data_IF_258026866135
#
_entry.id   IF_258026866135
#
_cell.length_a   1.000
_cell.length_b   1.000
_cell.length_c   1.000
_cell.angle_alpha   90.00
_cell.angle_beta   90.00
_cell.angle_gamma   90.00
#
_symmetry.space_group_name_H-M   'P 1'
#
loop_
_entity.id
_entity.type
_entity.pdbx_description
1 polymer ?
#
# COMPACT_ATOMS: atom_id res chain seq x y z
N UNK A 1 47.11 -49.81 21.63
CA UNK A 1 47.25 -49.81 19.84
C UNK A 1 48.52 -48.94 19.70
N UNK A 2 49.73 -48.90 19.51
CA UNK A 2 51.03 -48.88 19.48
C UNK A 2 51.00 -48.98 17.33
N UNK A 3 50.95 -47.46 16.80
CA UNK A 3 51.55 -47.43 15.26
C UNK A 3 51.54 -46.51 14.63
N UNK A 4 53.07 -46.22 14.48
CA UNK A 4 53.23 -45.31 13.44
C UNK A 4 53.80 -43.88 13.92
N UNK A 5 55.30 -43.66 14.90
CA UNK A 5 55.63 -42.73 14.63
C UNK A 5 56.92 -43.17 13.18
N UNK A 6 57.13 -42.79 12.23
CA UNK A 6 57.58 -42.17 10.89
C UNK A 6 57.58 -41.32 10.07
N UNK A 7 58.21 -40.92 10.17
CA UNK A 7 59.07 -39.40 9.43
C UNK A 7 58.67 -38.19 10.72
N UNK A 8 59.17 -37.27 11.07
CA UNK A 8 59.26 -36.28 11.69
C UNK A 8 59.10 -35.26 10.80
N UNK A 9 58.32 -35.17 9.51
CA UNK A 9 57.64 -33.92 9.24
C UNK A 9 56.87 -33.18 10.02
N UNK A 10 57.05 -32.55 10.58
CA UNK A 10 56.45 -31.48 10.78
C UNK A 10 55.29 -31.04 10.14
N UNK A 11 54.15 -31.41 9.01
CA UNK A 11 53.39 -30.42 8.48
C UNK A 11 52.98 -29.67 9.19
N UNK A 12 53.33 -28.72 8.45
CA UNK A 12 53.79 -26.86 8.69
C UNK A 12 51.75 -26.39 9.02
N UNK A 13 51.47 -26.47 10.06
CA UNK A 13 50.34 -26.04 10.71
C UNK A 13 50.01 -24.78 9.42
N UNK A 14 48.78 -25.20 8.33
CA UNK A 14 48.40 -24.08 7.43
C UNK A 14 47.86 -23.08 8.03
N UNK A 15 48.31 -22.38 8.15
CA UNK A 15 47.29 -21.15 8.67
C UNK A 15 46.95 -20.35 7.37
N UNK A 16 45.57 -19.66 7.61
CA UNK A 16 44.92 -18.96 6.51
C UNK A 16 45.55 -17.84 6.44
N UNK A 17 45.97 -17.49 5.51
CA UNK A 17 47.04 -16.11 5.37
C UNK A 17 45.39 -15.11 5.42
N UNK A 18 45.85 -13.93 6.12
CA UNK A 18 45.03 -12.64 5.96
C UNK A 18 43.87 -12.42 4.97
N UNK A 19 42.90 -12.07 4.38
CA UNK A 19 42.25 -11.61 3.77
C UNK A 19 43.38 -10.40 2.83
N UNK A 20 43.71 -10.84 1.44
CA UNK A 20 44.29 -9.48 1.63
C UNK A 20 43.13 -7.99 0.83
N UNK A 21 43.52 -6.98 0.99
CA UNK A 21 42.38 -5.85 1.21
C UNK A 21 42.19 -5.44 -0.74
N UNK A 22 40.92 -5.59 -1.08
CA UNK A 22 40.82 -5.65 -2.57
C UNK A 22 41.47 -4.46 -3.52
N UNK A 23 41.98 -4.24 -4.16
CA UNK A 23 42.82 -3.85 -5.21
C UNK A 23 42.06 -2.14 -4.76
N UNK A 24 42.46 -0.83 -4.29
CA UNK A 24 42.12 0.07 -4.78
C UNK A 24 41.41 0.28 -6.56
N UNK A 25 41.71 0.00 -7.21
CA UNK A 25 40.88 -0.23 -8.37
C UNK A 25 39.61 -1.08 -8.79
N UNK A 26 39.28 -1.83 -7.60
CA UNK A 26 38.14 -3.07 -7.73
C UNK A 26 36.91 -2.31 -6.78
N UNK A 27 37.63 -1.44 -5.74
CA UNK A 27 36.63 -0.62 -4.75
C UNK A 27 36.09 0.87 -4.55
N UNK A 28 35.28 1.17 -4.21
CA UNK A 28 34.83 2.72 -4.77
C UNK A 28 33.64 2.93 -5.57
N UNK A 29 33.58 3.91 -5.68
CA UNK A 29 32.23 4.94 -6.76
C UNK A 29 32.82 4.79 -7.74
N UNK A 30 34.54 5.24 -8.23
CA UNK A 30 34.80 4.95 -9.57
C UNK A 30 34.68 3.50 -10.11
N UNK A 31 35.18 2.69 -9.22
CA UNK A 31 35.36 1.01 -9.98
C UNK A 31 33.74 0.81 -10.05
N UNK A 32 32.89 1.05 -9.42
CA UNK A 32 31.79 0.62 -9.22
C UNK A 32 31.29 1.28 -10.50
N UNK A 33 31.01 2.98 -11.34
CA UNK A 33 30.92 3.57 -12.70
C UNK A 33 31.59 2.64 -13.76
N UNK A 34 33.15 2.52 -13.67
CA UNK A 34 33.64 1.54 -14.34
C UNK A 34 32.96 0.27 -15.17
N UNK A 35 32.67 -0.11 -13.92
CA UNK A 35 32.24 -1.70 -14.31
C UNK A 35 30.64 -2.00 -14.46
N UNK A 36 29.81 -0.71 -13.93
CA UNK A 36 28.54 -0.67 -14.52
C UNK A 36 28.49 0.11 -15.97
N UNK A 37 28.73 1.49 -15.14
CA UNK A 37 28.43 2.37 -16.75
C UNK A 37 29.10 2.78 -18.17
N UNK A 38 30.62 2.10 -18.24
CA UNK A 38 31.37 2.22 -18.54
C UNK A 38 32.12 0.92 -19.01
N UNK A 39 31.80 -0.29 -18.68
CA UNK A 39 32.11 -1.42 -19.43
C UNK A 39 32.37 -1.83 -20.35
N UNK A 40 31.41 -1.45 -21.63
CA UNK A 40 31.27 -1.99 -22.51
C UNK A 40 30.73 -0.91 -23.52
N UNK A 41 31.39 -0.66 -24.86
CA UNK A 41 30.78 0.22 -25.80
C UNK A 41 29.39 0.91 -25.19
N UNK A 42 28.42 -0.33 -25.68
CA UNK A 42 26.58 -0.25 -25.37
C UNK A 42 27.02 0.38 -23.91
N UNK A 43 27.03 0.24 -23.15
CA UNK A 43 26.95 0.73 -21.50
C UNK A 43 27.43 2.26 -21.49
N UNK A 44 28.36 2.63 -22.38
CA UNK A 44 28.91 3.70 -22.36
C UNK A 44 28.01 4.39 -23.31
N UNK A 45 27.18 4.25 -24.84
CA UNK A 45 26.47 4.62 -25.00
C UNK A 45 24.90 4.81 -24.49
N UNK A 46 24.46 4.16 -23.53
CA UNK A 46 23.43 4.17 -22.91
C UNK A 46 23.72 5.23 -21.62
N UNK A 47 24.48 5.22 -21.59
CA UNK A 47 25.37 6.08 -19.75
C UNK A 47 24.68 7.67 -20.72
N UNK A 48 25.63 7.79 -21.89
CA UNK A 48 25.75 8.63 -22.54
C UNK A 48 24.42 9.29 -22.44
N UNK A 49 23.72 8.50 -23.47
CA UNK A 49 22.04 8.94 -23.73
C UNK A 49 21.19 8.82 -22.22
N UNK A 50 21.10 7.92 -21.23
CA UNK A 50 21.02 8.54 -20.09
C UNK A 50 21.31 9.84 -19.30
N UNK A 51 21.99 10.19 -19.52
CA UNK A 51 22.88 11.21 -18.84
C UNK A 51 21.97 12.37 -19.55
N UNK A 52 22.45 12.49 -21.16
CA UNK A 52 21.39 13.66 -21.61
C UNK A 52 20.32 13.60 -21.46
N UNK A 53 19.19 12.25 -21.18
CA UNK A 53 18.07 12.87 -21.26
C UNK A 53 17.37 12.94 -19.84
N UNK A 54 18.45 12.86 -18.66
CA UNK A 54 18.41 13.35 -17.41
C UNK A 54 18.93 14.65 -17.10
N UNK A 55 19.93 15.12 -17.74
CA UNK A 55 19.97 16.80 -17.74
C UNK A 55 18.98 16.89 -18.76
N UNK A 56 18.42 17.09 -19.76
CA UNK A 56 17.69 17.68 -20.67
C UNK A 56 16.22 17.30 -19.49
N UNK A 57 15.98 16.58 -18.77
CA UNK A 57 14.45 16.72 -18.34
C UNK A 57 14.61 17.22 -16.82
N UNK A 58 16.23 17.48 -16.09
CA UNK A 58 16.13 18.02 -15.10
C UNK A 58 16.45 19.59 -15.54
N UNK A 59 16.47 20.01 -16.80
CA UNK A 59 16.87 21.54 -17.19
C UNK A 59 14.81 22.25 -17.38
N UNK A 60 14.26 20.68 -18.18
CA UNK A 60 13.27 21.27 -18.19
C UNK A 60 11.81 21.53 -17.12
N UNK A 61 12.21 20.25 -16.17
CA UNK A 61 11.63 20.57 -14.60
C UNK A 61 12.30 21.72 -13.78
N UNK A 62 13.51 21.94 -14.04
CA UNK A 62 14.24 23.27 -12.94
C UNK A 62 13.45 24.48 -13.59
N UNK A 63 13.41 24.66 -15.10
CA UNK A 63 12.79 25.79 -15.34
C UNK A 63 11.16 26.11 -15.22
N UNK A 64 10.18 25.14 -15.59
CA UNK A 64 9.00 24.97 -14.80
C UNK A 64 8.85 25.18 -13.68
N UNK A 65 9.58 24.49 -12.75
CA UNK A 65 9.48 24.77 -11.23
C UNK A 65 10.07 25.61 -10.58
N UNK A 66 11.08 26.51 -11.28
CA UNK A 66 11.51 27.19 -10.53
C UNK A 66 12.08 28.66 -10.80
N UNK A 67 12.09 28.30 -12.37
CA UNK A 67 13.13 29.80 -13.08
C UNK A 67 11.59 30.37 -13.74
N UNK A 68 10.98 30.06 -14.44
CA UNK A 68 9.34 30.34 -14.58
C UNK A 68 8.30 30.37 -13.80
N UNK A 69 8.60 30.01 -12.74
CA UNK A 69 7.40 29.82 -11.99
C UNK A 69 6.90 30.75 -10.75
N UNK A 70 6.18 31.28 -10.54
CA UNK A 70 5.35 32.27 -9.77
C UNK A 70 5.35 32.19 -8.30
N UNK A 71 5.84 32.62 -7.22
CA UNK A 71 5.98 32.45 -6.20
C UNK A 71 5.77 33.15 -5.35
N UNK A 72 4.50 34.82 -5.68
CA UNK A 72 4.24 35.31 -5.25
C UNK A 72 2.88 35.73 -5.66
N UNK A 73 1.72 36.00 -5.17
CA UNK A 73 0.43 36.68 -5.78
C UNK A 73 -0.23 36.08 -5.33
N UNK A 74 -1.99 37.19 -4.96
CA UNK A 74 -2.90 37.31 -4.17
C UNK A 74 -4.25 36.48 -5.08
N UNK A 75 -3.92 36.32 -6.07
CA UNK A 75 -5.09 35.82 -7.13
C UNK A 75 -4.68 35.31 -8.37
N UNK A 76 -5.76 34.93 -9.25
CA UNK A 76 -5.50 34.00 -10.13
C UNK A 76 -4.63 34.51 -11.17
N UNK A 77 -4.62 36.18 -11.04
CA UNK A 77 -3.73 36.95 -12.36
C UNK A 77 -2.54 36.50 -12.18
N UNK A 78 -1.97 36.09 -11.08
CA UNK A 78 -0.11 35.80 -11.03
C UNK A 78 0.20 34.57 -11.65
N UNK A 79 -1.27 33.84 -11.79
CA UNK A 79 -0.20 32.34 -12.58
C UNK A 79 -0.92 32.82 -13.97
N UNK A 80 -1.57 34.06 -14.69
CA UNK A 80 -1.87 33.91 -16.27
C UNK A 80 -0.60 34.38 -16.80
N UNK A 81 0.81 34.45 -16.31
CA UNK A 81 1.76 35.18 -17.59
C UNK A 81 2.06 34.57 -18.53
N UNK A 82 2.50 35.02 -19.94
CA UNK A 82 2.48 34.17 -20.78
C UNK A 82 3.94 33.19 -21.26
N UNK A 83 4.73 33.13 -20.07
CA UNK A 83 6.10 32.33 -19.63
C UNK A 83 5.59 31.38 -18.45
N UNK A 84 4.64 29.85 -18.50
CA UNK A 84 3.92 29.30 -17.41
C UNK A 84 4.98 28.36 -17.33
N UNK A 85 5.38 28.55 -15.81
CA UNK A 85 6.01 27.72 -15.05
C UNK A 85 4.76 27.24 -14.05
N UNK A 86 5.31 26.44 -13.03
CA UNK A 86 4.51 26.08 -11.91
C UNK A 86 4.40 27.47 -11.17
N UNK A 87 2.78 27.39 -10.65
CA UNK A 87 2.22 28.41 -10.04
C UNK A 87 2.33 27.92 -8.14
N UNK A 88 2.95 28.15 -7.27
CA UNK A 88 3.03 27.79 -6.30
C UNK A 88 2.55 28.73 -5.28
N UNK A 89 2.12 30.12 -5.34
CA UNK A 89 0.95 30.67 -4.58
C UNK A 89 -0.93 30.07 -5.00
N UNK A 90 -1.02 29.63 -6.02
CA UNK A 90 -2.41 28.48 -5.69
C UNK A 90 -2.24 27.40 -4.79
N UNK A 91 -0.86 26.38 -5.00
CA UNK A 91 -0.58 25.32 -4.13
C UNK A 91 -0.59 25.78 -2.81
N UNK A 92 -0.12 27.09 -2.04
CA UNK A 92 -0.15 27.11 -0.90
C UNK A 92 -1.60 27.79 -0.65
N UNK A 93 -2.35 28.28 -1.05
CA UNK A 93 -3.68 28.87 -1.14
C UNK A 93 -4.77 27.52 -1.08
N UNK A 94 -4.64 26.65 -1.45
CA UNK A 94 -5.11 25.30 -1.55
C UNK A 94 -4.89 24.12 -1.03
N UNK A 95 -3.70 24.51 -0.38
CA UNK A 95 -3.32 22.95 0.70
C UNK A 95 -4.11 22.75 1.47
N UNK A 96 -5.37 23.57 2.20
CA UNK A 96 -5.99 22.87 3.27
C UNK A 96 -6.82 22.13 2.59
N UNK A 97 -7.31 22.65 1.57
CA UNK A 97 -8.56 22.33 0.40
C UNK A 97 -7.81 20.53 0.15
N UNK A 98 -6.46 20.75 -0.25
CA UNK A 98 -5.59 19.22 -0.85
C UNK A 98 -5.80 18.16 0.28
N UNK A 99 -5.41 18.58 1.06
CA UNK A 99 -5.29 17.70 2.46
C UNK A 99 -6.66 17.17 3.20
N UNK A 100 -7.82 18.86 3.54
CA UNK A 100 -8.96 18.06 3.98
C UNK A 100 -10.29 18.05 3.40
N UNK A 101 -10.16 18.64 2.45
CA UNK A 101 -11.40 18.62 1.04
C UNK A 101 -12.24 19.98 1.73
N UNK A 102 -13.12 20.01 2.13
CA UNK A 102 -14.47 20.62 2.43
C UNK A 102 -14.49 20.52 4.16
N UNK A 103 -14.04 19.95 4.71
CA UNK A 103 -13.65 20.00 6.27
C UNK A 103 -13.72 21.14 7.21
N UNK A 104 -14.82 21.28 8.17
CA UNK A 104 -14.78 22.72 8.78
C UNK A 104 -13.79 22.77 9.15
N UNK A 105 -13.33 24.11 9.44
CA UNK A 105 -12.07 24.92 9.50
C UNK A 105 -11.42 24.46 11.10
N UNK A 106 -12.87 25.26 11.99
CA UNK A 106 -12.74 25.12 13.08
C UNK A 106 -12.48 23.49 13.87
N UNK A 107 -12.58 22.44 13.27
CA UNK A 107 -12.90 20.98 13.31
C UNK A 107 -11.37 19.87 12.46
N UNK A 108 -10.36 20.80 11.78
CA UNK A 108 -9.77 20.28 11.33
C UNK A 108 -8.22 19.71 11.95
N UNK A 109 -8.39 19.88 13.55
CA UNK A 109 -8.04 19.63 14.83
C UNK A 109 -7.80 18.11 14.69
N UNK A 110 -8.81 17.34 14.62
CA UNK A 110 -9.89 16.26 14.55
C UNK A 110 -8.83 15.20 14.20
N UNK A 111 -8.84 15.81 12.64
CA UNK A 111 -8.12 14.74 11.34
C UNK A 111 -7.09 15.17 11.75
N UNK A 112 -6.15 15.98 11.38
CA UNK A 112 -4.83 15.75 12.48
C UNK A 112 -4.53 14.99 13.22
N UNK A 113 -5.49 14.99 14.35
CA UNK A 113 -5.18 14.39 15.80
C UNK A 113 -5.16 12.71 14.94
N UNK A 114 -6.07 12.19 13.91
CA UNK A 114 -6.24 11.02 13.32
C UNK A 114 -4.91 10.62 12.29
N UNK A 115 -4.41 11.77 11.56
CA UNK A 115 -3.09 11.36 10.99
C UNK A 115 -1.92 11.01 12.09
N UNK A 116 -1.94 12.16 12.71
CA UNK A 116 -1.27 11.49 13.92
C UNK A 116 -0.70 10.62 14.60
N UNK A 117 -1.32 9.93 15.10
CA UNK A 117 -2.32 8.44 15.68
C UNK A 117 -1.67 7.23 14.77
N UNK A 118 -2.29 7.71 13.23
CA UNK A 118 -1.72 6.68 12.13
C UNK A 118 -0.66 6.58 12.34
N UNK A 119 0.16 7.96 11.66
CA UNK A 119 1.83 7.94 11.91
C UNK A 119 2.45 7.27 13.00
N UNK A 120 2.22 7.57 13.79
CA UNK A 120 2.49 6.76 15.19
C UNK A 120 2.44 5.44 15.89
N UNK A 121 1.41 5.26 14.86
CA UNK A 121 1.51 3.31 14.60
C UNK A 121 1.94 2.97 13.61
N UNK A 122 1.82 3.35 12.30
CA UNK A 122 2.33 2.87 11.12
C UNK A 122 3.80 2.99 11.12
N UNK A 123 4.74 4.27 11.98
CA UNK A 123 6.05 4.01 11.44
C UNK A 123 7.11 3.51 12.64
N UNK A 124 6.45 2.88 13.57
CA UNK A 124 7.06 1.81 14.04
C UNK A 124 7.31 0.66 13.51
N UNK A 125 6.29 0.35 12.94
CA UNK A 125 5.82 -0.79 12.06
C UNK A 125 6.90 -0.89 11.01
N UNK A 126 7.49 0.14 10.30
CA UNK A 126 8.74 0.12 9.62
C UNK A 126 9.94 -0.59 9.75
N UNK A 127 10.38 -0.13 11.11
CA UNK A 127 11.75 -0.23 11.85
C UNK A 127 11.56 -1.53 11.91
N UNK A 128 12.58 -2.35 11.51
CA UNK A 128 12.37 -3.94 11.77
C UNK A 128 12.69 -4.19 13.45
N UNK A 129 13.55 -3.31 13.95
CA UNK A 129 14.30 -3.24 15.47
C UNK A 129 12.90 -2.47 16.40
N UNK A 130 12.07 -1.88 15.79
CA UNK A 130 11.17 -0.97 16.78
C UNK A 130 10.27 -2.66 17.98
N UNK A 131 10.50 -1.84 19.52
CA UNK A 131 9.78 -2.71 20.06
C UNK A 131 8.21 -2.54 19.99
N UNK A 132 7.61 -3.25 20.98
CA UNK A 132 5.70 -3.33 21.10
C UNK A 132 5.02 -3.79 19.63
N UNK A 133 5.72 -4.43 18.58
CA UNK A 133 4.86 -4.19 17.18
C UNK A 133 3.57 -5.11 17.34
N UNK A 134 3.43 -6.19 18.64
CA UNK A 134 1.78 -6.89 18.59
C UNK A 134 1.11 -5.78 19.30
N UNK A 135 1.85 -4.88 19.77
CA UNK A 135 0.83 -4.25 20.99
C UNK A 135 0.27 -2.93 19.43
N UNK A 136 1.42 -2.39 18.40
CA UNK A 136 1.13 -1.17 17.38
C UNK A 136 0.11 -2.02 16.51
N UNK A 137 0.12 -3.55 16.05
CA UNK A 137 -1.06 -4.41 15.67
C UNK A 137 -2.27 -3.98 16.22
N UNK A 138 -2.58 -4.48 17.26
CA UNK A 138 -3.64 -4.76 18.30
C UNK A 138 -4.12 -2.48 18.47
N UNK A 139 -3.81 -2.16 18.58
CA UNK A 139 -3.88 -0.26 18.12
C UNK A 139 -4.58 -0.22 16.81
N UNK A 140 -3.66 -0.38 15.62
CA UNK A 140 -3.93 0.10 14.64
C UNK A 140 -5.43 -0.70 13.62
N UNK A 141 -5.50 -2.25 14.28
CA UNK A 141 -6.50 -2.58 13.98
C UNK A 141 -8.07 -2.81 15.00
N UNK A 142 -7.48 -2.43 16.42
CA UNK A 142 -8.65 -2.12 16.87
C UNK A 142 -8.85 -1.13 17.52
N UNK A 143 -8.33 -0.26 18.18
CA UNK A 143 -8.44 0.99 18.68
C UNK A 143 -8.70 2.11 17.64
N UNK A 144 -7.57 2.06 16.42
CA UNK A 144 -7.57 3.26 15.24
C UNK A 144 -8.97 3.35 14.73
N UNK A 145 -9.67 2.44 14.25
CA UNK A 145 -10.35 2.56 13.26
C UNK A 145 -11.35 3.34 14.11
N UNK A 146 -12.07 2.54 15.32
CA UNK A 146 -12.97 3.44 16.18
C UNK A 146 -12.58 4.41 16.62
N UNK A 147 -11.39 4.74 17.00
CA UNK A 147 -10.72 6.76 17.04
C UNK A 147 -11.09 7.24 15.80
N UNK A 148 -10.82 6.64 14.68
CA UNK A 148 -10.86 7.45 13.43
C UNK A 148 -12.76 7.88 13.12
N UNK A 149 -13.09 6.75 13.20
CA UNK A 149 -14.52 6.71 12.92
C UNK A 149 -15.36 8.30 13.71
N UNK A 150 -15.49 7.84 15.25
CA UNK A 150 -15.47 8.88 16.11
C UNK A 150 -15.05 10.54 15.42
N UNK A 151 -13.78 10.15 15.68
CA UNK A 151 -13.15 11.81 15.37
C UNK A 151 -13.78 13.02 13.81
N UNK A 152 -13.63 11.64 13.00
CA UNK A 152 -13.64 12.07 11.70
C UNK A 152 -15.88 12.27 11.83
N UNK A 153 -16.50 11.74 12.25
CA UNK A 153 -18.11 11.86 11.66
C UNK A 153 -18.46 12.89 13.21
N UNK A 154 -17.91 12.52 14.56
CA UNK A 154 -18.42 13.48 15.46
C UNK A 154 -19.58 12.87 16.02
N UNK A 155 -20.60 13.65 16.80
CA UNK A 155 -22.04 13.25 17.06
C UNK A 155 -21.97 12.76 18.41
N UNK A 156 -20.77 12.45 18.63
CA UNK A 156 -20.31 11.51 20.39
C UNK A 156 -19.52 12.14 21.12
N UNK A 157 -19.24 12.70 22.03
CA UNK A 157 -18.93 13.04 23.18
C UNK A 157 -18.85 14.53 23.13
N UNK A 158 -19.79 15.55 22.72
CA UNK A 158 -20.15 16.54 22.70
C UNK A 158 -19.54 17.39 21.18
N UNK A 159 -18.72 16.33 20.18
CA UNK A 159 -17.85 16.76 18.82
C UNK A 159 -19.58 16.95 17.90
N UNK A 160 -19.46 18.01 17.44
CA UNK A 160 -20.40 18.47 16.30
C UNK A 160 -20.19 17.42 15.16
N UNK A 161 -21.21 17.18 14.76
CA UNK A 161 -21.44 16.13 13.69
C UNK A 161 -20.72 16.75 12.36
N UNK A 162 -19.61 15.67 11.57
CA UNK A 162 -19.66 16.75 9.97
C UNK A 162 -20.15 15.61 9.05
N UNK A 163 -20.77 15.54 8.68
CA UNK A 163 -21.25 15.37 7.16
C UNK A 163 -19.95 14.41 6.36
N UNK A 164 -20.16 12.97 5.99
CA UNK A 164 -19.09 12.99 5.09
C UNK A 164 -19.00 13.49 3.14
N UNK A 165 -20.16 14.67 3.29
CA UNK A 165 -20.00 15.21 1.86
C UNK A 165 -18.85 15.85 1.88
N UNK A 166 -18.23 16.82 3.28
CA UNK A 166 -17.62 17.73 3.38
C UNK A 166 -15.97 17.12 3.32
N UNK A 167 -15.96 15.76 3.64
CA UNK A 167 -14.78 15.03 3.20
C UNK A 167 -14.36 15.22 2.03
N UNK A 168 -12.87 15.58 1.88
CA UNK A 168 -11.84 15.37 0.97
C UNK A 168 -10.74 15.18 0.72
N UNK A 169 -9.92 15.33 -0.90
CA UNK A 169 -8.43 15.27 -0.77
C UNK A 169 -8.27 14.12 -0.30
N UNK A 170 -6.55 14.63 0.21
CA UNK A 170 -5.85 13.64 0.95
C UNK A 170 -6.77 12.76 1.91
N UNK A 171 -8.00 13.48 2.97
CA UNK A 171 -8.87 12.76 3.85
C UNK A 171 -9.09 11.13 3.28
N UNK A 172 -10.40 11.83 2.59
CA UNK A 172 -11.00 10.57 1.43
C UNK A 172 -10.05 9.75 1.13
N UNK A 173 -8.93 9.89 0.62
CA UNK A 173 -7.91 9.06 -0.44
C UNK A 173 -7.50 8.62 0.59
N UNK A 174 -7.21 8.72 1.87
CA UNK A 174 -6.92 7.65 2.91
C UNK A 174 -7.86 6.99 3.81
N UNK A 175 -8.33 7.31 3.84
CA UNK A 175 -9.80 6.94 4.36
C UNK A 175 -10.10 5.36 3.25
N UNK A 176 -10.61 5.46 2.39
CA UNK A 176 -10.89 4.72 0.82
C UNK A 176 -9.82 3.73 0.93
N UNK A 177 -7.97 4.21 1.25
CA UNK A 177 -7.14 3.21 0.78
C UNK A 177 -7.20 2.04 2.18
N UNK A 178 -6.93 2.65 3.48
CA UNK A 178 -6.79 2.27 4.45
C UNK A 178 -8.08 1.63 4.69
N UNK A 179 -9.44 1.91 4.81
CA UNK A 179 -10.74 0.94 4.75
C UNK A 179 -10.15 -0.67 3.98
N UNK A 180 -10.30 -0.30 2.50
CA UNK A 180 -10.22 -1.38 1.58
C UNK A 180 -8.71 -2.41 1.53
N UNK A 181 -7.85 -1.52 1.92
CA UNK A 181 -6.52 -2.70 2.53
C UNK A 181 -6.96 -3.12 3.52
N UNK A 182 -7.20 -2.97 4.94
CA UNK A 182 -7.81 -3.36 5.83
C UNK A 182 -8.88 -4.43 5.96
N UNK A 183 -9.63 -4.39 4.62
CA UNK A 183 -11.09 -5.28 4.60
C UNK A 183 -10.47 -6.46 3.48
N UNK A 184 -9.69 -5.84 2.56
CA UNK A 184 -9.39 -7.06 1.49
C UNK A 184 -8.61 -7.81 2.00
N UNK A 185 -7.68 -8.16 3.04
CA UNK A 185 -6.73 -8.92 3.62
C UNK A 185 -7.42 -10.15 3.61
N UNK A 186 -8.15 -10.03 4.87
CA UNK A 186 -8.91 -10.84 5.68
C UNK A 186 -10.07 -11.56 5.21
N UNK A 187 -10.52 -10.61 4.29
CA UNK A 187 -11.84 -11.32 3.57
C UNK A 187 -10.94 -12.10 2.24
N UNK A 188 -10.10 -11.45 1.62
CA UNK A 188 -9.20 -12.14 0.58
C UNK A 188 -8.94 -13.48 1.07
N UNK A 189 -8.46 -13.44 2.55
CA UNK A 189 -7.86 -15.13 2.96
C UNK A 189 -9.54 -15.95 3.39
N UNK A 190 -10.49 -16.04 4.35
CA UNK A 190 -11.39 -16.41 3.64
C UNK A 190 -12.19 -16.71 2.76
N UNK A 191 -12.29 -15.70 1.67
CA UNK A 191 -12.04 -16.49 0.23
C UNK A 191 -11.70 -17.22 -0.10
N UNK A 192 -10.26 -17.02 -0.45
CA UNK A 192 -9.17 -17.85 -0.77
C UNK A 192 -9.49 -19.16 0.13
N UNK A 193 -9.54 -19.59 1.44
CA UNK A 193 -9.84 -20.91 2.06
C UNK A 193 -11.21 -21.48 1.41
N UNK A 194 -12.31 -20.63 1.27
CA UNK A 194 -13.49 -20.93 1.02
C UNK A 194 -13.68 -21.89 -0.42
N UNK A 195 -12.76 -20.89 -1.37
CA UNK A 195 -13.07 -21.67 -3.13
C UNK A 195 -11.91 -23.03 -2.41
N UNK A 196 -11.01 -23.51 -1.75
CA UNK A 196 -10.54 -24.63 -1.50
C UNK A 196 -11.84 -25.57 -0.60
N UNK A 197 -12.60 -25.03 -0.26
CA UNK A 197 -13.45 -25.87 0.61
C UNK A 197 -13.77 -27.46 0.15
N UNK A 198 -14.12 -28.06 1.29
CA UNK A 198 -14.67 -29.39 0.30
C UNK A 198 -16.22 -29.23 -0.12
N UNK A 199 -16.78 -28.42 1.19
CA UNK A 199 -18.09 -28.17 1.25
C UNK A 199 -18.56 -27.31 -0.78
N UNK A 200 -18.95 -28.28 -1.34
CA UNK A 200 -19.47 -27.39 -2.32
C UNK A 200 -20.53 -26.28 -2.58
N UNK A 201 -20.67 -26.17 -1.42
CA UNK A 201 -21.42 -24.78 -2.03
C UNK A 201 -21.04 -23.52 -1.06
N UNK A 202 -20.17 -23.79 -0.42
CA UNK A 202 -19.08 -22.51 -0.44
C UNK A 202 -17.86 -22.47 -1.14
N UNK A 203 -17.61 -23.39 -1.98
CA UNK A 203 -16.75 -23.41 -2.69
C UNK A 203 -17.60 -22.83 -3.97
N UNK A 204 -18.23 -22.88 -4.50
CA UNK A 204 -19.12 -22.27 -5.63
C UNK A 204 -19.32 -20.82 -5.08
N UNK A 205 -19.77 -20.69 -4.17
CA UNK A 205 -20.25 -19.13 -3.29
C UNK A 205 -18.95 -18.13 -3.83
N UNK A 206 -17.79 -18.69 -2.97
CA UNK A 206 -16.67 -18.11 -3.27
C UNK A 206 -16.02 -17.88 -4.17
N UNK A 207 -16.12 -18.86 -5.08
CA UNK A 207 -15.60 -19.17 -7.00
C UNK A 207 -16.43 -17.75 -7.41
N UNK A 208 -17.87 -17.67 -7.19
CA UNK A 208 -18.60 -17.04 -7.86
C UNK A 208 -18.56 -15.24 -7.38
N UNK A 209 -18.33 -15.38 -6.21
CA UNK A 209 -17.94 -14.25 -6.05
C UNK A 209 -17.15 -13.49 -6.68
N UNK A 210 -15.27 -14.20 -6.57
CA UNK A 210 -14.16 -13.62 -6.86
C UNK A 210 -13.94 -13.67 -8.39
N UNK A 211 -15.21 -14.12 -9.07
CA UNK A 211 -14.47 -14.05 -9.94
C UNK A 211 -15.75 -12.55 -10.89
N UNK A 212 -16.75 -12.67 -10.51
CA UNK A 212 -17.85 -11.82 -10.84
C UNK A 212 -16.89 -10.34 -10.64
N UNK A 213 -16.52 -10.24 -9.11
CA UNK A 213 -16.12 -8.82 -8.93
C UNK A 213 -14.28 -8.45 -9.87
N UNK A 214 -13.80 -9.52 -9.65
CA UNK A 214 -12.75 -9.59 -10.78
C UNK A 214 -12.98 -9.59 -12.72
N UNK A 215 -14.02 -9.61 -12.76
CA UNK A 215 -14.71 -9.73 -14.35
C UNK A 215 -15.44 -8.34 -14.55
N UNK A 216 -15.57 -7.47 -13.86
CA UNK A 216 -16.48 -6.26 -13.49
C UNK A 216 -15.04 -5.21 -13.17
N UNK A 217 -15.04 -3.80 -13.80
CA UNK A 217 -14.30 -2.75 -13.67
C UNK A 217 -14.97 -2.34 -12.43
N UNK A 218 -13.76 -1.74 -11.40
CA UNK A 218 -14.31 -1.31 -9.66
C UNK A 218 -15.15 0.27 -10.15
N UNK A 219 -15.16 0.69 -11.27
CA UNK A 219 -15.84 2.48 -11.47
C UNK A 219 -17.29 1.41 -11.69
N UNK A 220 -17.92 0.49 -12.40
CA UNK A 220 -18.87 -0.12 -12.43
C UNK A 220 -19.04 -0.33 -10.95
N UNK A 221 -18.61 -0.98 -10.18
CA UNK A 221 -18.92 -1.73 -8.84
C UNK A 221 -19.01 -0.88 -7.81
N UNK A 222 -18.51 0.72 -7.76
CA UNK A 222 -18.49 1.91 -6.91
C UNK A 222 -20.03 2.23 -7.49
N UNK A 223 -20.57 2.36 -8.82
CA UNK A 223 -21.69 3.00 -9.38
C UNK A 223 -22.93 2.11 -8.69
N UNK A 224 -22.48 0.75 -9.01
CA UNK A 224 -23.59 -0.16 -8.20
C UNK A 224 -23.42 0.03 -6.75
N UNK A 225 -22.59 0.28 -6.31
CA UNK A 225 -22.73 0.31 -4.57
C UNK A 225 -23.66 1.35 -4.44
N UNK A 226 -22.94 2.85 -5.19
CA UNK A 226 -23.77 3.94 -4.88
C UNK A 226 -25.28 3.93 -5.39
N UNK A 227 -25.73 3.71 -6.21
CA UNK A 227 -27.07 3.50 -6.71
C UNK A 227 -28.16 2.36 -6.59
N UNK A 228 -27.17 1.32 -6.56
CA UNK A 228 -28.62 -0.17 -6.62
C UNK A 228 -28.35 -0.39 -5.33
N UNK A 229 -27.39 -0.59 -4.00
CA UNK A 229 -27.34 -0.90 -2.61
C UNK A 229 -28.48 -0.50 -2.09
N UNK A 230 -29.01 0.91 -2.08
CA UNK A 230 -29.80 1.37 -1.23
C UNK A 230 -31.06 0.85 -1.67
N UNK A 231 -31.62 0.93 -3.16
CA UNK A 231 -32.64 -0.52 -3.10
C UNK A 231 -32.85 -1.77 -3.08
N UNK A 232 -31.61 -2.19 -2.42
CA UNK A 232 -32.31 -3.95 -1.37
C UNK A 232 -32.02 -3.58 -0.03
N UNK A 233 -32.33 -2.49 0.23
CA UNK A 233 -31.95 -2.03 1.81
C UNK A 233 -33.29 -2.14 2.45
N UNK A 234 -33.75 -2.00 3.61
CA UNK A 234 -35.13 -2.12 3.78
C UNK A 234 -35.58 -0.60 4.45
N UNK A 235 -36.97 -0.34 4.24
CA UNK A 235 -37.07 0.87 4.03
C UNK A 235 -36.83 1.58 5.68
N UNK A 236 -35.91 2.82 5.60
CA UNK A 236 -35.63 3.68 6.91
C UNK A 236 -34.27 3.16 6.82
N UNK A 237 -33.49 2.76 6.43
CA UNK A 237 -32.45 2.14 6.34
C UNK A 237 -30.94 2.55 5.21
N UNK A 238 -30.29 3.89 5.52
CA UNK A 238 -29.74 3.82 4.42
C UNK A 238 -28.00 4.49 4.66
N UNK A 239 -27.69 3.63 4.08
CA UNK A 239 -25.88 3.92 3.90
C UNK A 239 -25.36 5.43 3.75
N UNK A 240 -24.44 6.17 4.26
CA UNK A 240 -23.97 7.20 4.21
C UNK A 240 -23.47 6.77 2.69
N UNK A 241 -23.29 7.85 1.90
CA UNK A 241 -22.26 7.65 0.06
C UNK A 241 -20.73 7.22 0.38
N UNK A 242 -20.36 7.97 1.41
CA UNK A 242 -18.67 7.19 1.64
C UNK A 242 -19.11 5.62 1.71
N UNK A 243 -19.68 5.40 2.92
CA UNK A 243 -19.83 3.67 3.66
C UNK A 243 -20.04 3.17 2.51
N UNK A 244 -21.47 3.32 1.10
CA UNK A 244 -21.28 2.40 0.20
C UNK A 244 -20.24 2.49 -0.80
N UNK A 245 -19.49 3.34 -0.40
CA UNK A 245 -18.13 3.47 -1.56
C UNK A 245 -17.08 2.36 -1.03
N UNK A 246 -16.82 2.73 0.34
CA UNK A 246 -15.84 1.34 1.19
C UNK A 246 -16.29 0.18 1.02
N UNK A 247 -17.55 -0.37 1.24
CA UNK A 247 -18.02 -1.39 0.98
C UNK A 247 -17.74 -1.67 -0.31
N UNK A 248 -17.85 -1.28 -1.69
CA UNK A 248 -17.98 -1.76 -2.88
C UNK A 248 -16.39 -1.92 -3.38
N UNK A 249 -15.35 -1.37 -2.51
CA UNK A 249 -13.84 -0.97 -2.63
C UNK A 249 -13.21 -2.29 -1.80
N UNK A 250 -13.89 -2.81 -0.32
CA UNK A 250 -13.59 -3.62 -0.18
C UNK A 250 -14.26 -5.12 -0.31
N UNK A 251 -15.10 -5.06 -0.68
CA UNK A 251 -15.54 -6.50 -1.56
C UNK A 251 -14.60 -6.51 -2.79
N UNK A 252 -14.82 -5.36 -3.92
CA UNK A 252 -13.65 -5.53 -4.81
C UNK A 252 -12.05 -6.05 -4.86
N UNK A 253 -11.98 -5.33 -3.61
CA UNK A 253 -10.18 -5.91 -3.60
C UNK A 253 -9.91 -6.83 -2.64
N UNK A 254 -10.90 -7.43 -1.94
CA UNK A 254 -10.95 -9.14 -1.45
C UNK A 254 -10.68 -9.88 -2.49
N UNK A 255 -11.56 -9.38 -3.52
CA UNK A 255 -11.89 -10.86 -4.64
C UNK A 255 -10.42 -10.86 -5.21
N UNK A 256 -9.59 -9.05 -5.71
CA UNK A 256 -8.34 -9.27 -6.19
C UNK A 256 -7.16 -10.15 -4.81
N UNK A 257 -7.01 -9.75 -3.70
CA UNK A 257 -6.45 -10.04 -2.89
C UNK A 257 -6.77 -11.65 -2.29
N UNK A 258 -7.81 -12.61 -2.82
CA UNK A 258 -8.04 -13.90 -2.21
C UNK A 258 -7.30 -14.31 -3.36
N UNK A 259 -7.11 -14.40 -4.64
CA UNK A 259 -6.60 -14.52 -5.80
C UNK A 259 -4.55 -14.65 -5.46
N UNK A 260 -4.37 -13.73 -4.84
CA UNK A 260 -3.13 -13.58 -4.38
C UNK A 260 -2.97 -14.37 -3.26
N UNK A 261 -3.73 -14.94 -2.82
CA UNK A 261 -3.27 -15.57 -1.08
C UNK A 261 -3.60 -17.22 -1.67
N UNK A 262 -4.65 -17.26 -2.48
CA UNK A 262 -4.94 -18.90 -3.42
C UNK A 262 -3.42 -19.31 -3.71
N UNK A 263 -2.59 -18.40 -4.81
CA UNK A 263 -1.28 -18.43 -5.12
C UNK A 263 -0.78 -18.89 -4.62
N UNK A 264 -0.18 -18.25 -2.99
CA UNK A 264 0.39 -18.44 -2.12
C UNK A 264 0.10 -19.44 -1.50
N UNK A 265 -1.22 -20.36 -1.19
CA UNK A 265 -1.92 -21.63 -0.62
C UNK A 265 -1.65 -22.67 -1.63
N UNK A 266 -1.42 -22.16 -2.91
CA UNK A 266 -0.89 -23.59 -3.98
C UNK A 266 0.81 -23.91 -4.03
N UNK A 267 1.72 -22.96 -4.06
CA UNK A 267 3.10 -22.69 -3.02
C UNK A 267 3.51 -23.55 -2.15
N UNK A 268 2.34 -24.10 -1.84
CA UNK A 268 2.78 -25.26 0.01
C UNK A 268 3.02 -26.38 -0.30
N UNK A 269 3.88 -26.80 -0.16
CA UNK A 269 4.52 -28.55 -0.70
C UNK A 269 3.60 -29.28 0.35
N UNK A 270 3.14 -30.51 -0.48
CA UNK A 270 1.92 -31.55 0.37
C UNK A 270 2.87 -31.86 1.53
N UNK A 271 4.21 -32.40 1.65
CA UNK A 271 4.69 -32.85 2.70
C UNK A 271 4.27 -32.27 4.01
N UNK A 272 3.95 -30.76 3.66
CA UNK A 272 3.72 -29.60 5.05
C UNK A 272 2.57 -30.25 5.35
N UNK A 273 1.61 -30.59 4.43
CA UNK A 273 -0.15 -31.29 4.81
C UNK A 273 0.09 -32.33 5.50
N UNK A 274 0.99 -33.69 4.82
CA UNK A 274 1.53 -34.80 5.44
C UNK A 274 2.20 -34.72 6.94
N UNK A 275 2.91 -33.94 6.85
CA UNK A 275 4.05 -33.65 8.45
C UNK A 275 2.58 -33.14 9.60
N UNK A 276 1.81 -32.49 9.27
CA UNK A 276 0.87 -31.50 10.06
C UNK A 276 -0.32 -32.68 10.58
N UNK A 277 -0.64 -34.04 9.39
CA UNK A 277 -1.35 -34.32 9.66
C UNK A 277 -0.38 -36.00 10.55
N UNK A 278 0.57 -36.07 10.42
CA UNK A 278 1.40 -37.44 11.17
C UNK A 278 1.60 -36.59 12.66
N UNK A 279 1.59 -35.09 12.55
CA UNK A 279 1.45 -34.74 14.11
C UNK A 279 0.01 -34.67 15.11
N UNK A 280 -1.16 -35.33 14.22
CA UNK A 280 -2.36 -35.63 14.58
C UNK A 280 -3.06 -33.81 14.51
N UNK A 281 -2.63 -33.06 13.59
CA UNK A 281 -3.10 -31.77 13.85
C UNK A 281 -4.32 -31.51 12.81
N UNK A 282 -5.37 -31.29 12.97
CA UNK A 282 -7.11 -31.17 12.35
C UNK A 282 -6.29 -29.91 11.48
N UNK A 283 -7.68 -29.75 11.01
CA UNK A 283 -7.19 -28.53 9.28
C UNK A 283 -7.57 -27.40 9.87
N UNK A 284 -8.09 -26.52 10.81
CA UNK A 284 -8.20 -25.48 10.98
C UNK A 284 -6.57 -25.09 11.93
N UNK A 285 -5.79 -26.18 12.81
CA UNK A 285 -4.64 -25.88 13.66
C UNK A 285 -3.42 -26.62 12.07
N UNK A 286 -4.11 -26.90 11.38
CA UNK A 286 -2.22 -26.97 10.03
C UNK A 286 -2.97 -25.85 9.22
N UNK A 287 -4.14 -25.38 8.85
CA UNK A 287 -3.91 -24.14 7.95
C UNK A 287 -3.48 -22.84 9.01
N UNK A 288 -4.26 -22.74 10.09
CA UNK A 288 -3.35 -21.27 10.99
C UNK A 288 -1.96 -21.58 11.60
N UNK A 289 -1.72 -22.21 11.39
CA UNK A 289 -0.15 -22.28 12.27
C UNK A 289 0.48 -22.75 11.25
N UNK A 290 0.07 -23.40 10.43
CA UNK A 290 1.74 -24.16 9.20
C UNK A 290 1.18 -23.54 7.68
N UNK A 291 0.41 -23.35 7.48
CA UNK A 291 -0.11 -23.45 5.72
C UNK A 291 -0.03 -21.78 5.76
N UNK A 292 -0.95 -21.47 6.05
CA UNK A 292 -1.29 -19.37 6.35
C UNK A 292 0.09 -18.62 6.53
N UNK A 293 0.80 -18.74 7.62
CA UNK A 293 1.75 -18.42 7.61
C UNK A 293 2.85 -18.25 6.54
N UNK A 294 3.11 -19.71 5.78
CA UNK A 294 4.28 -19.85 5.22
C UNK A 294 3.44 -19.39 3.67
N UNK A 295 2.32 -19.10 3.76
CA UNK A 295 1.64 -19.31 2.09
C UNK A 295 1.75 -17.25 2.21
N UNK A 296 1.47 -16.67 3.01
CA UNK A 296 1.07 -15.19 3.08
C UNK A 296 2.65 -14.47 2.97
N UNK A 297 3.74 -15.45 3.74
CA UNK A 297 5.29 -14.66 3.58
C UNK A 297 5.78 -15.48 1.59
N UNK A 298 4.91 -15.96 1.35
CA UNK A 298 5.52 -16.55 -0.18
C UNK A 298 4.87 -15.47 -1.49
N UNK A 299 3.78 -14.79 -0.57
CA UNK A 299 2.95 -13.82 -1.24
C UNK A 299 2.88 -12.09 -0.84
N UNK A 300 4.04 -11.78 0.17
CA UNK A 300 3.67 -10.77 0.56
C UNK A 300 4.59 -9.58 -0.92
N UNK A 301 5.37 -9.73 -1.78
CA UNK A 301 5.28 -8.82 -3.18
C UNK A 301 4.02 -8.78 -3.66
N UNK A 302 3.01 -9.92 -3.91
CA UNK A 302 1.78 -9.54 -4.61
C UNK A 302 0.49 -8.71 -3.42
N UNK A 303 0.53 -9.36 -2.09
CA UNK A 303 -0.30 -8.68 -1.32
C UNK A 303 0.31 -6.79 -1.64
N UNK A 304 1.50 -6.33 -1.30
CA UNK A 304 2.04 -5.08 -1.61
C UNK A 304 1.66 -4.73 -2.96
N UNK A 305 1.84 -5.00 -3.80
CA UNK A 305 1.46 -4.79 -5.13
C UNK A 305 -0.35 -4.32 -5.22
N UNK A 306 -1.16 -5.08 -4.76
CA UNK A 306 -2.51 -5.32 -4.74
C UNK A 306 -3.00 -3.81 -3.67
N UNK A 307 -2.01 -3.79 -3.05
CA UNK A 307 -2.28 -2.62 -1.99
C UNK A 307 -2.11 -1.53 -2.51
N UNK A 308 -0.80 -0.90 -2.94
CA UNK A 308 -0.80 0.08 -4.23
C UNK A 308 -1.09 0.28 -5.07
N UNK A 309 -1.94 -0.37 -5.96
CA UNK A 309 -3.28 -0.74 -6.85
C UNK A 309 -4.19 -0.22 -6.10
N UNK A 310 -4.47 -0.29 -5.28
CA UNK A 310 -6.02 0.05 -4.46
C UNK A 310 -5.73 1.24 -4.08
N UNK A 311 -4.38 1.67 -3.44
CA UNK A 311 -3.73 3.19 -3.36
C UNK A 311 -4.54 4.26 -4.98
N UNK A 312 -4.11 3.65 -5.91
CA UNK A 312 -4.10 4.40 -7.42
C UNK A 312 -5.79 4.72 -7.55
N UNK A 313 -6.11 3.34 -7.27
CA UNK A 313 -8.09 3.32 -7.22
C UNK A 313 -8.77 4.16 -6.97
N UNK A 314 -8.47 4.74 -5.43
CA UNK A 314 -9.03 5.51 -4.50
C UNK A 314 -9.56 6.58 -5.73
N UNK A 315 -8.86 7.30 -6.87
CA UNK A 315 -9.55 8.20 -7.76
C UNK A 315 -10.85 7.93 -8.17
N UNK A 316 -11.08 6.61 -8.58
CA UNK A 316 -12.31 6.45 -8.89
C UNK A 316 -13.34 6.86 -8.47
N UNK A 317 -13.51 7.23 -7.05
CA UNK A 317 -14.34 7.12 -6.06
C UNK A 317 -15.03 8.70 -6.80
N UNK A 318 -14.27 9.67 -7.72
CA UNK A 318 -14.87 10.62 -7.99
C UNK A 318 -16.20 10.67 -9.03
N UNK A 319 -16.08 9.52 -9.13
CA UNK A 319 -17.12 9.14 -10.32
C UNK A 319 -18.98 9.03 -9.34
N UNK A 320 -19.04 8.86 -8.19
CA UNK A 320 -19.81 8.67 -7.09
C UNK A 320 -20.14 10.27 -6.22
N UNK A 321 -19.19 11.15 -6.58
CA UNK A 321 -19.11 12.51 -6.17
C UNK A 321 -18.33 12.54 -4.68
N UNK A 322 -17.55 11.44 -4.34
CA UNK A 322 -16.45 11.79 -3.35
C UNK A 322 -14.94 12.98 -4.30
N UNK A 323 -15.10 13.57 -3.69
CA UNK A 323 -13.65 14.55 -4.26
C UNK A 323 -12.39 14.08 -3.49
N UNK A 324 -11.67 12.67 -4.01
CA UNK A 324 -10.12 12.39 -3.28
C UNK A 324 -9.24 13.55 -3.55
N UNK A 325 -8.07 13.53 -3.82
CA UNK A 325 -7.08 14.06 -3.71
C UNK A 325 -7.11 15.07 -5.10
N UNK A 326 -7.19 13.95 -5.94
CA UNK A 326 -6.98 13.81 -7.45
C UNK A 326 -8.36 14.73 -7.94
N UNK A 327 -9.46 14.47 -7.62
CA UNK A 327 -10.61 15.14 -7.37
C UNK A 327 -10.64 16.62 -7.44
N UNK A 328 -10.53 16.58 -6.19
CA UNK A 328 -10.03 18.39 -5.68
C UNK A 328 -9.28 18.96 -6.68
N UNK A 329 -8.01 18.95 -7.16
CA UNK A 329 -6.79 18.91 -8.01
C UNK A 329 -7.45 19.44 -9.13
N UNK A 330 -8.36 18.54 -9.94
CA UNK A 330 -8.93 18.93 -11.11
C UNK A 330 -10.17 19.87 -10.95
N UNK A 331 -11.14 19.87 -9.95
CA UNK A 331 -12.15 20.88 -9.75
C UNK A 331 -11.82 22.27 -9.90
N UNK A 332 -10.67 22.86 -9.17
CA UNK A 332 -9.78 23.94 -8.84
C UNK A 332 -8.96 24.21 -10.36
#
# INVERSE_FOLDING_TARGET
MRALRWWGVRMAEWTPKPPRPAPASSVGLAAWARRNLFATPGDVALTVLGAILIIWLGNVLLDWAFINASFSGDDRTACLKPLQGACWPFIDAKLGQFIYGRYPEAEIWRVNLVFLFGFAGLVPMLVPSAPLKSFNIAFLLGFYPVFTFIMLTGGLFGLPAVETTDWGGLLVTLVVAVTGIAASLPLGIVLALGRRSKLPVIRYLCIGFIEVFRGVPLITVLFMASVMLPLFLPDGVNFDKLMRCLIGVALFSSAYMAEVVRGGLQAIPKGQYEAAAALGLGYWKTTRLIVLPQALKLVIPGIVNTFIGLFKDTTLVLIVGLFDLLGIVQFH
#
